data_IF_156125425927
#
_entry.id   IF_156125425927
#
_cell.length_a   1.000
_cell.length_b   1.000
_cell.length_c   1.000
_cell.angle_alpha   90.00
_cell.angle_beta   90.00
_cell.angle_gamma   90.00
#
_symmetry.space_group_name_H-M   'P 1'
#
loop_
_entity.id
_entity.type
_entity.pdbx_description
1 polymer ?
#
# COMPACT_ATOMS: atom_id res chain seq x y z
N UNK A 1 30.49 6.61 -16.62
CA UNK A 1 30.65 5.16 -16.96
C UNK A 1 31.07 4.55 -15.04
N UNK A 2 30.96 3.08 -15.12
CA UNK A 2 31.54 3.10 -13.72
C UNK A 2 33.00 2.74 -14.35
N UNK A 3 33.69 3.18 -13.00
CA UNK A 3 35.56 2.62 -13.42
C UNK A 3 35.51 3.48 -14.02
N UNK A 4 35.71 4.82 -14.86
CA UNK A 4 35.79 5.36 -15.94
C UNK A 4 35.58 4.98 -17.72
N UNK A 5 34.91 3.14 -17.71
CA UNK A 5 34.79 2.90 -18.56
C UNK A 5 33.67 3.57 -19.28
N UNK A 6 33.42 3.87 -20.81
CA UNK A 6 32.24 4.27 -21.64
C UNK A 6 31.70 2.81 -22.06
N UNK A 7 30.43 2.58 -21.92
CA UNK A 7 29.58 1.71 -22.06
C UNK A 7 28.52 2.03 -23.38
N UNK A 8 28.54 2.55 -24.38
CA UNK A 8 28.13 3.19 -25.32
C UNK A 8 27.08 3.99 -25.21
N UNK A 9 26.48 4.88 -26.51
CA UNK A 9 25.67 5.45 -26.14
C UNK A 9 24.20 4.99 -25.49
N UNK A 10 23.90 5.79 -24.36
CA UNK A 10 22.30 5.65 -23.72
C UNK A 10 21.78 6.51 -24.90
N UNK A 11 20.93 5.54 -25.50
CA UNK A 11 19.64 5.35 -26.54
C UNK A 11 19.16 7.32 -26.21
N UNK A 12 18.63 7.78 -27.04
CA UNK A 12 18.23 9.20 -26.97
C UNK A 12 17.14 8.87 -26.07
N UNK A 13 16.72 9.04 -25.19
CA UNK A 13 15.50 9.04 -23.86
C UNK A 13 14.79 10.49 -24.71
N UNK A 14 14.23 10.60 -25.52
CA UNK A 14 13.05 12.07 -25.84
C UNK A 14 12.10 12.27 -24.65
N UNK A 15 11.40 11.11 -24.33
CA UNK A 15 10.52 11.28 -23.25
C UNK A 15 10.32 10.48 -21.95
N UNK A 16 11.51 10.17 -21.63
CA UNK A 16 11.51 9.71 -20.19
C UNK A 16 12.43 10.50 -19.18
N UNK A 17 11.88 10.09 -17.84
CA UNK A 17 12.92 10.36 -16.82
C UNK A 17 13.75 9.12 -16.13
N UNK A 18 14.61 9.32 -16.16
CA UNK A 18 16.17 8.41 -15.94
C UNK A 18 15.78 7.64 -14.18
N UNK A 19 15.59 6.34 -14.32
CA UNK A 19 15.15 5.72 -12.99
C UNK A 19 16.49 6.19 -12.65
N UNK A 20 16.58 6.21 -11.32
CA UNK A 20 17.57 6.20 -10.36
C UNK A 20 18.34 7.69 -10.35
N UNK A 21 17.58 8.41 -10.74
CA UNK A 21 18.08 10.19 -10.89
C UNK A 21 17.88 10.64 -9.73
N UNK A 22 18.71 11.06 -8.62
CA UNK A 22 17.57 11.61 -7.63
C UNK A 22 16.99 12.88 -7.80
N UNK A 23 16.87 13.43 -9.18
CA UNK A 23 15.84 14.49 -9.37
C UNK A 23 14.94 14.07 -9.59
N UNK A 24 14.55 12.78 -9.95
CA UNK A 24 13.92 11.93 -11.25
C UNK A 24 11.91 12.30 -10.27
N UNK A 25 12.36 11.86 -9.22
CA UNK A 25 10.58 11.94 -7.87
C UNK A 25 10.20 13.68 -8.16
N UNK A 26 11.49 14.63 -8.19
CA UNK A 26 10.81 15.85 -8.04
C UNK A 26 10.26 16.61 -9.34
N UNK A 27 11.00 16.23 -10.90
CA UNK A 27 10.69 16.16 -11.84
C UNK A 27 8.91 15.59 -12.16
N UNK A 28 9.04 14.35 -11.96
CA UNK A 28 7.59 13.09 -12.02
C UNK A 28 6.90 14.04 -11.11
N UNK A 29 6.95 14.52 -10.00
CA UNK A 29 5.54 15.50 -8.88
C UNK A 29 5.45 16.87 -9.58
N UNK A 30 6.37 17.58 -10.32
CA UNK A 30 6.07 18.78 -10.68
C UNK A 30 5.30 18.36 -11.89
N UNK A 31 5.42 17.22 -13.10
CA UNK A 31 4.86 16.95 -14.42
C UNK A 31 3.15 17.16 -13.95
N UNK A 32 2.55 15.91 -13.09
CA UNK A 32 1.60 15.71 -12.50
C UNK A 32 0.60 16.43 -11.90
N UNK A 33 1.38 17.61 -10.88
CA UNK A 33 1.08 18.49 -10.47
C UNK A 33 -0.08 19.50 -11.02
N UNK A 34 0.15 19.57 -12.67
CA UNK A 34 -0.66 20.31 -13.63
C UNK A 34 -1.97 19.91 -13.73
N UNK A 35 -1.65 18.52 -13.76
CA UNK A 35 -3.20 17.57 -14.39
C UNK A 35 -4.00 17.44 -13.03
N UNK A 36 -3.01 17.42 -12.24
CA UNK A 36 -3.45 17.82 -10.04
C UNK A 36 -4.57 18.83 -10.43
N UNK A 37 -4.32 19.83 -10.31
CA UNK A 37 -4.93 21.34 -10.19
C UNK A 37 -5.59 21.53 -11.53
N UNK A 38 -5.70 20.84 -12.85
CA UNK A 38 -6.92 20.94 -13.93
C UNK A 38 -7.92 19.79 -13.16
N UNK A 39 -7.69 19.41 -12.02
CA UNK A 39 -8.97 17.93 -11.36
C UNK A 39 -9.52 18.82 -10.64
N UNK A 40 -8.33 19.16 -9.76
CA UNK A 40 -9.53 20.22 -8.63
C UNK A 40 -9.98 21.40 -8.70
N UNK A 41 -9.61 22.29 -10.07
CA UNK A 41 -10.29 23.45 -10.68
C UNK A 41 -11.75 22.97 -11.13
N UNK A 42 -12.01 21.92 -11.79
CA UNK A 42 -12.99 21.18 -12.32
C UNK A 42 -13.80 20.97 -10.80
N UNK A 43 -13.31 20.32 -9.98
CA UNK A 43 -13.70 20.06 -8.36
C UNK A 43 -13.33 19.78 -7.20
N UNK A 44 -13.12 20.90 -6.97
CA UNK A 44 -12.67 20.99 -5.50
C UNK A 44 -12.48 19.78 -4.22
N UNK A 45 -14.22 18.77 -4.41
CA UNK A 45 -14.20 18.06 -3.16
C UNK A 45 -13.23 17.02 -3.43
N UNK A 46 -12.78 16.47 -4.61
CA UNK A 46 -12.02 15.08 -4.76
C UNK A 46 -10.43 15.74 -4.30
N UNK A 47 -10.58 14.52 -2.91
CA UNK A 47 -9.17 14.47 -2.55
C UNK A 47 -8.20 13.78 -3.41
N UNK A 48 -6.81 14.25 -3.87
CA UNK A 48 -5.75 13.65 -4.35
C UNK A 48 -4.47 13.28 -3.63
N UNK A 49 -4.00 12.03 -3.72
CA UNK A 49 -2.64 11.58 -2.97
C UNK A 49 -1.74 11.08 -4.58
N UNK A 50 -0.64 11.87 -4.08
CA UNK A 50 0.40 11.29 -5.43
C UNK A 50 1.86 10.46 -5.02
N UNK A 51 2.05 9.40 -5.32
CA UNK A 51 3.10 8.78 -4.99
C UNK A 51 3.56 8.60 -6.52
N UNK A 52 4.90 9.98 -6.67
CA UNK A 52 5.73 9.89 -7.75
C UNK A 52 4.98 9.84 -8.89
N UNK A 53 4.76 8.97 -9.53
CA UNK A 53 3.95 8.39 -11.25
C UNK A 53 2.48 7.84 -10.53
N UNK A 54 2.14 7.59 -9.38
CA UNK A 54 0.85 6.82 -9.08
C UNK A 54 0.51 8.07 -8.53
N UNK A 55 -0.91 7.85 -8.80
CA UNK A 55 -2.16 9.32 -8.66
C UNK A 55 -3.42 8.55 -8.36
N UNK A 56 -4.03 9.08 -6.99
CA UNK A 56 -4.76 8.19 -6.65
C UNK A 56 -6.06 9.61 -6.54
N UNK A 57 -7.75 9.52 -6.65
CA UNK A 57 -8.21 10.21 -6.64
C UNK A 57 -9.17 9.43 -5.74
N UNK A 58 -10.11 10.53 -4.77
CA UNK A 58 -10.90 9.41 -4.26
C UNK A 58 -12.25 10.77 -4.03
N UNK A 59 -13.45 10.04 -3.80
CA UNK A 59 -14.83 10.82 -3.87
C UNK A 59 -15.61 9.79 -2.44
N UNK A 60 -15.88 11.03 -1.80
CA UNK A 60 -17.23 10.32 -1.09
C UNK A 60 -17.98 11.25 -0.50
N UNK A 61 -19.40 10.84 -0.74
CA UNK A 61 -20.45 11.21 -0.27
C UNK A 61 -21.60 10.38 -0.11
N UNK A 62 -22.88 10.81 0.68
CA UNK A 62 -24.41 10.03 0.64
C UNK A 62 -25.04 9.95 -0.36
N UNK A 63 -24.86 10.94 -1.38
CA UNK A 63 -25.68 10.62 -2.83
C UNK A 63 -24.91 10.55 -4.11
N UNK A 64 -25.37 8.58 -4.64
CA UNK A 64 -24.23 8.13 -5.24
C UNK A 64 -24.31 8.76 -6.74
N UNK A 65 -25.07 9.75 -7.39
CA UNK A 65 -25.40 10.46 -8.31
C UNK A 65 -24.28 11.37 -8.68
N UNK A 66 -23.74 12.54 -7.08
CA UNK A 66 -22.98 13.58 -6.82
C UNK A 66 -21.70 12.91 -7.17
N UNK A 67 -21.64 11.48 -6.09
CA UNK A 67 -19.91 10.83 -6.58
C UNK A 67 -19.90 11.15 -7.60
N UNK A 68 -20.77 9.95 -8.50
CA UNK A 68 -20.53 9.69 -9.92
C UNK A 68 -20.17 10.85 -10.79
N UNK A 69 -21.01 11.88 -10.65
CA UNK A 69 -20.90 13.14 -11.13
C UNK A 69 -19.30 14.14 -11.01
N UNK A 70 -19.06 13.95 -9.81
CA UNK A 70 -17.52 14.36 -9.59
C UNK A 70 -16.24 13.65 -9.51
N UNK A 71 -16.68 12.58 -9.18
CA UNK A 71 -15.49 11.39 -9.84
C UNK A 71 -15.30 11.32 -11.27
N UNK A 72 -16.32 11.48 -12.45
CA UNK A 72 -16.18 11.86 -13.67
C UNK A 72 -15.46 12.87 -13.74
N UNK A 73 -15.98 14.24 -13.50
CA UNK A 73 -15.70 15.69 -14.01
C UNK A 73 -14.42 15.47 -13.16
N UNK A 74 -13.76 15.20 -12.15
CA UNK A 74 -12.51 15.02 -11.83
C UNK A 74 -11.42 14.40 -12.51
N UNK A 75 -11.88 13.23 -13.20
CA UNK A 75 -10.88 12.16 -13.38
C UNK A 75 -10.68 12.48 -15.18
N UNK A 76 -11.80 13.04 -15.61
CA UNK A 76 -11.27 13.29 -16.99
C UNK A 76 -10.82 14.52 -17.07
N UNK A 77 -10.58 15.59 -16.59
CA UNK A 77 -10.11 16.64 -16.40
C UNK A 77 -8.39 16.59 -15.90
N UNK A 78 -8.22 15.75 -15.15
CA UNK A 78 -6.84 15.22 -14.84
C UNK A 78 -6.68 14.37 -16.35
N UNK A 79 -6.90 13.42 -16.33
CA UNK A 79 -6.79 12.66 -17.78
C UNK A 79 -6.19 13.39 -19.28
N UNK A 80 -7.44 14.16 -20.00
CA UNK A 80 -7.13 15.44 -20.93
C UNK A 80 -6.13 16.24 -20.42
N UNK A 81 -5.86 16.94 -19.19
CA UNK A 81 -4.64 17.54 -18.72
C UNK A 81 -3.30 16.56 -18.73
N UNK A 82 -2.91 15.09 -18.27
CA UNK A 82 -2.02 14.81 -18.37
C UNK A 82 -1.54 14.31 -19.87
N UNK A 83 -2.43 13.77 -20.62
CA UNK A 83 -2.31 13.32 -21.95
C UNK A 83 -2.08 15.02 -23.29
N UNK A 84 -2.42 16.20 -22.59
CA UNK A 84 -2.00 17.48 -23.11
C UNK A 84 -0.85 17.69 -23.44
N UNK A 85 0.39 17.10 -22.21
CA UNK A 85 1.37 17.34 -21.51
C UNK A 85 2.33 16.05 -21.99
N UNK A 86 1.46 14.92 -22.78
CA UNK A 86 2.48 14.24 -23.39
C UNK A 86 2.46 12.72 -21.88
N UNK A 87 2.01 12.95 -21.40
CA UNK A 87 1.24 11.74 -20.03
C UNK A 87 0.54 11.08 -20.70
N UNK A 88 1.06 9.56 -20.58
CA UNK A 88 -0.20 8.49 -21.02
C UNK A 88 -0.54 8.04 -19.65
N UNK A 89 -1.89 7.74 -20.02
CA UNK A 89 -2.82 7.17 -18.83
C UNK A 89 -2.30 5.31 -18.93
N UNK A 90 -1.94 4.85 -17.35
CA UNK A 90 -1.57 3.28 -17.88
C UNK A 90 -2.65 2.79 -18.03
N UNK A 91 -2.87 1.44 -18.80
CA UNK A 91 -3.93 0.80 -19.12
C UNK A 91 -3.93 -0.18 -17.80
N UNK A 92 -3.07 -0.40 -16.26
CA UNK A 92 -3.59 -0.76 -15.34
C UNK A 92 -4.26 0.06 -14.42
N UNK A 93 -4.89 1.51 -15.14
CA UNK A 93 -5.26 2.40 -13.79
C UNK A 93 -7.12 1.81 -13.78
N UNK A 94 -7.34 1.78 -13.00
CA UNK A 94 -9.10 1.43 -12.40
C UNK A 94 -9.51 2.36 -11.32
N UNK A 95 -10.83 2.29 -12.04
CA UNK A 95 -12.13 2.33 -11.17
C UNK A 95 -12.23 1.39 -9.82
N UNK A 96 -12.38 2.10 -8.51
CA UNK A 96 -12.78 1.05 -7.60
C UNK A 96 -14.18 1.67 -6.44
N UNK A 97 -15.44 0.92 -6.71
CA UNK A 97 -15.75 1.76 -5.80
C UNK A 97 -16.52 0.65 -4.52
N UNK A 98 -16.92 1.03 -3.44
CA UNK A 98 -18.19 0.37 -2.66
C UNK A 98 -18.73 -0.33 -3.31
N UNK A 99 -19.49 0.08 -4.44
CA UNK A 99 -20.26 -0.62 -5.09
C UNK A 99 -19.85 -0.84 -6.90
N UNK A 100 -20.00 -2.47 -6.95
CA UNK A 100 -19.54 -2.46 -8.68
C UNK A 100 -20.06 -1.73 -9.51
N UNK A 101 -21.27 -1.69 -9.83
CA UNK A 101 -22.24 -1.12 -10.43
C UNK A 101 -22.17 0.84 -10.61
N UNK A 102 -21.30 1.37 -9.37
CA UNK A 102 -20.91 2.72 -9.44
C UNK A 102 -19.48 2.62 -10.13
N UNK A 103 -18.73 1.81 -9.71
CA UNK A 103 -17.54 1.28 -10.48
C UNK A 103 -17.61 1.13 -12.42
N UNK A 104 -18.35 0.55 -12.35
CA UNK A 104 -18.72 -0.04 -13.72
C UNK A 104 -19.24 1.43 -14.89
N UNK A 105 -20.17 1.54 -13.93
CA UNK A 105 -20.92 3.21 -14.40
C UNK A 105 -19.87 4.58 -14.84
N UNK A 106 -19.05 4.51 -13.60
CA UNK A 106 -17.39 5.91 -13.74
C UNK A 106 -16.94 5.27 -14.90
N UNK A 107 -16.36 3.48 -14.92
CA UNK A 107 -15.36 3.19 -16.10
C UNK A 107 -15.72 3.34 -17.48
N UNK A 108 -17.35 3.09 -17.81
CA UNK A 108 -18.14 3.29 -19.04
C UNK A 108 -18.10 5.02 -19.18
N UNK A 109 -18.60 5.92 -18.45
CA UNK A 109 -18.60 7.27 -19.10
C UNK A 109 -16.33 7.74 -19.28
N UNK A 110 -15.63 7.11 -18.47
CA UNK A 110 -14.54 7.54 -19.09
C UNK A 110 -14.16 7.05 -20.50
N UNK A 111 -14.28 5.72 -20.42
CA UNK A 111 -14.44 5.25 -21.93
C UNK A 111 -14.89 6.19 -23.08
N UNK A 112 -16.28 5.97 -22.82
CA UNK A 112 -16.66 7.62 -23.69
C UNK A 112 -16.21 8.88 -23.98
N UNK A 113 -15.43 9.32 -22.74
CA UNK A 113 -14.19 10.35 -22.92
C UNK A 113 -12.69 9.97 -23.62
N UNK A 114 -13.05 8.49 -24.35
CA UNK A 114 -11.42 8.42 -24.43
C UNK A 114 -10.48 7.73 -24.05
N UNK A 115 -10.58 7.19 -22.79
CA UNK A 115 -9.82 7.07 -21.63
C UNK A 115 -10.01 5.28 -21.25
N UNK A 116 -9.32 4.64 -21.59
CA UNK A 116 -9.70 3.03 -21.18
C UNK A 116 -9.34 2.77 -19.70
N UNK A 117 -9.86 2.88 -19.20
CA UNK A 117 -9.89 2.84 -18.18
C UNK A 117 -11.44 1.85 -17.49
N UNK A 118 -10.69 0.67 -16.45
CA UNK A 118 -11.66 -0.18 -16.31
C UNK A 118 -12.02 -0.01 -15.01
N UNK A 119 -13.22 -1.09 -14.82
CA UNK A 119 -13.65 -1.16 -13.12
C UNK A 119 -13.12 -2.55 -12.50
N UNK A 120 -12.72 -2.76 -11.20
CA UNK A 120 -12.31 -3.54 -10.46
C UNK A 120 -12.85 -3.48 -9.48
N UNK A 121 -12.67 -4.19 -8.55
CA UNK A 121 -13.52 -4.41 -6.99
C UNK A 121 -12.64 -4.26 -6.03
N UNK A 122 -11.15 -3.98 -6.39
CA UNK A 122 -9.86 -3.86 -6.04
C UNK A 122 -8.85 -3.67 -6.94
N UNK A 123 -8.16 -2.43 -6.39
CA UNK A 123 -6.74 -2.14 -6.94
C UNK A 123 -5.50 -2.71 -6.37
N UNK A 124 -3.90 -2.18 -6.96
CA UNK A 124 -2.71 -1.97 -6.15
C UNK A 124 -2.38 -0.91 -6.20
N UNK A 125 -2.07 -0.56 -5.04
CA UNK A 125 -1.81 0.62 -4.57
C UNK A 125 -0.12 0.40 -4.05
N UNK A 126 1.08 1.22 -4.72
CA UNK A 126 1.97 0.81 -3.76
C UNK A 126 1.92 -1.09 -3.10
N UNK A 127 2.10 -1.92 -4.83
CA UNK A 127 2.49 -3.31 -3.86
C UNK A 127 1.00 -3.50 -3.01
N UNK A 128 0.46 -3.26 -2.53
CA UNK A 128 -0.65 -2.90 -1.56
C UNK A 128 -1.76 -3.42 -2.22
N UNK A 129 -2.61 -4.64 -2.26
CA UNK A 129 -3.94 -4.65 -2.49
C UNK A 129 -5.33 -4.18 -1.75
N UNK A 130 -5.96 -3.00 -2.57
CA UNK A 130 -6.94 -2.00 -1.34
C UNK A 130 -8.27 -2.99 -2.04
N UNK A 131 -9.17 -3.23 -1.50
CA UNK A 131 -10.68 -3.49 -1.60
C UNK A 131 -11.76 -2.34 -0.91
N UNK A 132 -12.26 -1.71 -1.65
CA UNK A 132 -13.76 -0.85 -0.87
C UNK A 132 -14.87 -1.76 -0.57
N UNK A 133 -15.15 -2.67 -1.68
CA UNK A 133 -16.54 -3.28 -1.25
C UNK A 133 -16.20 -4.75 -0.19
N UNK A 134 -16.81 -4.75 0.40
CA UNK A 134 -16.69 -6.16 1.49
C UNK A 134 -15.67 -7.32 0.86
N UNK A 135 -15.05 -7.70 1.85
CA UNK A 135 -14.28 -8.75 1.52
C UNK A 135 -12.88 -8.30 2.01
N UNK A 136 -11.77 -9.03 1.52
CA UNK A 136 -10.52 -8.36 1.73
C UNK A 136 -10.00 -9.47 0.60
N UNK A 137 -9.30 -8.51 -0.31
CA UNK A 137 -8.20 -9.36 -1.36
C UNK A 137 -6.74 -9.31 -0.83
N UNK A 138 -6.60 -10.72 -0.28
CA UNK A 138 -5.25 -10.93 0.34
C UNK A 138 -4.10 -11.70 -0.59
N UNK A 139 -4.56 -11.64 -2.33
CA UNK A 139 -3.69 -12.42 -2.99
C UNK A 139 -2.05 -11.60 -3.76
N UNK A 140 -2.12 -10.22 -3.29
CA UNK A 140 -0.94 -9.71 -3.47
C UNK A 140 -0.09 -10.39 -1.91
N UNK A 141 -1.14 -10.24 -1.01
CA UNK A 141 -0.11 -10.83 0.50
C UNK A 141 0.59 -12.20 0.61
N UNK A 142 -0.56 -12.79 -0.16
CA UNK A 142 -0.22 -14.33 -0.27
C UNK A 142 0.96 -14.62 -1.36
N UNK A 143 0.97 -13.74 -2.53
CA UNK A 143 1.88 -13.98 -2.93
C UNK A 143 3.13 -13.27 -2.65
N UNK A 144 3.50 -12.60 -2.22
CA UNK A 144 4.70 -12.32 -1.29
C UNK A 144 5.21 -13.28 -0.21
N UNK A 145 4.07 -13.69 0.99
CA UNK A 145 4.79 -14.96 1.71
C UNK A 145 4.91 -15.84 1.27
N UNK A 146 4.47 -16.46 0.10
CA UNK A 146 4.63 -17.49 -1.00
C UNK A 146 6.52 -17.51 -1.32
N UNK A 147 6.80 -16.00 -1.67
CA UNK A 147 7.70 -15.58 -2.11
C UNK A 147 8.95 -16.28 -0.76
N UNK A 148 8.44 -14.89 0.45
CA UNK A 148 9.31 -15.06 1.50
C UNK A 148 9.49 -16.44 2.11
N UNK A 149 8.78 -17.40 1.99
CA UNK A 149 8.84 -19.06 2.24
C UNK A 149 9.74 -19.78 1.71
N UNK A 150 9.58 -19.59 -0.12
CA UNK A 150 10.70 -20.23 -0.61
C UNK A 150 12.27 -19.46 -0.63
N UNK A 151 12.42 -18.37 0.05
CA UNK A 151 13.53 -17.75 0.33
C UNK A 151 14.15 -18.14 1.87
N UNK A 152 13.42 -18.20 2.59
CA UNK A 152 13.40 -18.50 4.11
C UNK A 152 14.17 -19.30 4.41
N UNK A 153 13.85 -20.68 4.02
CA UNK A 153 14.91 -22.41 3.37
C UNK A 153 16.23 -21.85 3.18
N UNK A 154 16.35 -20.65 2.23
CA UNK A 154 17.72 -20.67 1.39
C UNK A 154 18.64 -19.60 2.33
N UNK A 155 18.19 -18.60 3.47
CA UNK A 155 18.33 -18.18 4.55
C UNK A 155 18.92 -18.64 5.87
N UNK A 156 17.97 -20.17 6.01
CA UNK A 156 18.17 -21.27 7.12
C UNK A 156 19.37 -21.84 6.79
N UNK A 157 19.44 -22.21 5.36
CA UNK A 157 21.18 -22.91 5.13
C UNK A 157 22.35 -21.90 5.22
N UNK A 158 22.12 -20.95 4.82
CA UNK A 158 23.23 -19.77 4.49
C UNK A 158 23.72 -19.31 6.24
N UNK A 159 22.85 -19.72 7.35
CA UNK A 159 22.81 -19.72 8.75
C UNK A 159 23.61 -20.51 9.49
N UNK A 160 24.13 -21.34 8.91
CA UNK A 160 25.07 -22.53 9.08
C UNK A 160 26.46 -22.07 8.58
N UNK A 161 26.35 -21.55 7.60
CA UNK A 161 27.58 -20.58 7.32
C UNK A 161 28.18 -19.59 7.75
N UNK A 162 27.30 -18.59 7.69
CA UNK A 162 27.18 -17.54 7.91
C UNK A 162 26.63 -16.65 9.02
N UNK A 163 26.98 -15.52 9.63
CA UNK A 163 26.65 -14.56 10.87
C UNK A 163 25.03 -13.81 10.01
N UNK A 164 25.42 -13.56 8.74
CA UNK A 164 24.84 -12.41 7.46
C UNK A 164 23.78 -12.81 7.71
N UNK A 165 22.95 -14.19 7.52
CA UNK A 165 21.82 -14.60 7.02
C UNK A 165 20.84 -13.98 8.55
N UNK A 166 21.52 -13.59 9.24
CA UNK A 166 20.05 -12.70 10.39
C UNK A 166 20.15 -11.81 9.04
N UNK A 167 20.59 -10.67 9.13
CA UNK A 167 20.65 -9.51 7.98
C UNK A 167 19.55 -9.54 7.17
N UNK A 168 19.61 -11.18 6.48
CA UNK A 168 18.99 -11.09 4.54
C UNK A 168 17.64 -11.50 5.83
N UNK A 169 17.47 -12.41 6.84
CA UNK A 169 16.26 -12.44 7.35
C UNK A 169 15.48 -11.00 7.36
N UNK A 170 16.05 -10.36 8.15
CA UNK A 170 15.77 -8.95 8.51
C UNK A 170 14.76 -8.17 7.37
N UNK A 171 15.98 -7.72 6.39
CA UNK A 171 15.16 -7.78 5.00
C UNK A 171 14.29 -8.29 4.36
N UNK A 172 13.92 -9.27 4.07
CA UNK A 172 13.31 -10.00 3.28
C UNK A 172 11.81 -10.20 4.33
N UNK A 173 11.68 -10.35 5.40
CA UNK A 173 10.53 -10.51 6.29
C UNK A 173 9.73 -8.80 6.26
N UNK A 174 10.50 -7.45 5.79
CA UNK A 174 10.01 -6.29 5.67
C UNK A 174 9.58 -6.22 4.81
N UNK A 175 9.96 -7.34 3.93
CA UNK A 175 9.03 -7.37 2.38
C UNK A 175 7.88 -8.16 2.52
N UNK A 176 8.02 -9.28 3.29
CA UNK A 176 7.04 -10.64 3.32
C UNK A 176 5.73 -9.64 4.30
N UNK A 177 6.05 -8.81 4.95
CA UNK A 177 4.75 -8.03 6.29
C UNK A 177 4.56 -6.44 5.55
N UNK A 178 5.15 -6.43 4.37
CA UNK A 178 4.74 -4.85 3.96
C UNK A 178 3.32 -4.61 3.32
N UNK A 179 2.47 -3.51 3.76
CA UNK A 179 1.11 -3.76 4.10
C UNK A 179 0.11 -4.68 5.20
N UNK A 180 0.87 -4.87 5.93
CA UNK A 180 0.73 -5.67 6.92
C UNK A 180 -0.13 -4.73 7.71
N UNK A 181 0.60 -3.19 8.00
CA UNK A 181 -0.12 -2.40 9.09
C UNK A 181 -1.73 -2.27 8.46
N UNK A 182 -1.66 -1.92 7.07
CA UNK A 182 -3.27 -1.42 6.78
C UNK A 182 -4.28 -2.83 6.51
N UNK A 183 -3.53 -4.09 6.23
CA UNK A 183 -4.28 -5.41 5.65
C UNK A 183 -4.21 -6.42 7.00
N UNK A 184 -3.73 -5.89 8.42
CA UNK A 184 -3.60 -6.67 9.58
C UNK A 184 -2.65 -8.38 9.13
N UNK A 185 -2.27 -8.64 10.25
CA UNK A 185 -1.50 -9.76 10.04
C UNK A 185 -1.60 -10.82 10.71
N UNK A 186 -1.63 -12.22 10.17
CA UNK A 186 -2.22 -13.14 10.70
C UNK A 186 -1.43 -14.04 12.11
N UNK A 187 -1.91 -14.05 12.71
CA UNK A 187 -1.27 -15.13 14.36
C UNK A 187 -0.32 -16.33 13.49
N UNK A 188 -0.62 -16.60 12.45
CA UNK A 188 0.24 -18.12 11.64
C UNK A 188 1.37 -17.72 10.94
N UNK A 189 1.23 -16.02 10.57
CA UNK A 189 2.15 -15.77 9.58
C UNK A 189 3.39 -15.23 10.93
N UNK A 190 3.32 -14.55 11.78
CA UNK A 190 3.84 -14.15 13.14
C UNK A 190 5.07 -15.40 13.78
N UNK A 191 4.04 -16.47 14.10
CA UNK A 191 4.34 -17.67 13.97
C UNK A 191 5.56 -17.78 13.66
N UNK A 192 5.29 -18.02 12.10
CA UNK A 192 6.58 -18.65 10.90
C UNK A 192 7.71 -17.21 11.05
N UNK A 193 7.36 -16.27 11.06
CA UNK A 193 8.58 -15.33 11.45
C UNK A 193 8.65 -14.97 12.57
N UNK A 194 8.40 -15.84 13.51
CA UNK A 194 9.58 -16.41 15.05
C UNK A 194 10.32 -17.38 14.80
N UNK A 195 9.40 -18.68 14.06
CA UNK A 195 10.34 -19.70 13.66
C UNK A 195 11.23 -19.59 12.56
N UNK A 196 11.23 -18.64 11.30
CA UNK A 196 12.13 -19.01 10.39
C UNK A 196 13.32 -17.84 11.42
N UNK A 197 12.97 -16.71 11.98
CA UNK A 197 13.69 -15.43 12.63
C UNK A 197 14.91 -16.73 13.35
N UNK A 198 14.43 -17.14 14.51
CA UNK A 198 15.07 -18.22 14.90
C UNK A 198 16.04 -19.24 14.45
N UNK A 199 15.81 -19.46 13.33
CA UNK A 199 16.59 -20.54 12.03
C UNK A 199 17.49 -19.97 11.76
N UNK A 200 17.30 -18.32 11.12
CA UNK A 200 18.46 -17.22 10.59
C UNK A 200 19.72 -17.05 11.47
N UNK A 201 19.02 -16.80 12.90
CA UNK A 201 20.16 -16.51 13.61
C UNK A 201 21.14 -17.77 14.13
N UNK A 202 21.03 -18.59 13.36
CA UNK A 202 21.86 -20.25 13.69
C UNK A 202 21.84 -20.82 14.85
N UNK A 203 20.84 -20.95 15.58
CA UNK A 203 20.76 -21.46 16.81
C UNK A 203 19.87 -22.75 16.05
N UNK A 204 20.71 -23.92 16.00
CA UNK A 204 20.22 -24.94 15.57
C UNK A 204 19.69 -26.13 16.62
N UNK A 205 20.98 -25.49 17.96
CA UNK A 205 20.64 -26.66 18.43
C UNK A 205 19.70 -26.21 20.17
N UNK A 206 19.90 -27.35 20.66
CA UNK A 206 18.36 -27.44 21.82
C UNK A 206 17.29 -26.61 21.93
N UNK A 207 16.61 -26.93 21.11
CA UNK A 207 15.25 -26.09 21.06
C UNK A 207 14.82 -25.06 21.66
N UNK A 208 15.81 -23.41 21.69
CA UNK A 208 15.37 -22.76 22.01
C UNK A 208 14.31 -22.02 22.16
N UNK A 209 14.06 -21.24 22.86
CA UNK A 209 12.34 -20.73 22.58
C UNK A 209 12.53 -19.54 21.26
N UNK A 210 12.14 -19.70 20.59
CA UNK A 210 12.03 -19.36 19.22
C UNK A 210 11.89 -17.28 19.15
N UNK A 211 11.01 -17.33 20.75
CA UNK A 211 11.07 -15.67 20.36
C UNK A 211 12.18 -15.10 21.15
N UNK A 212 12.61 -16.15 22.51
CA UNK A 212 13.82 -15.55 23.08
C UNK A 212 15.23 -15.12 22.30
N UNK A 213 15.47 -16.55 21.26
CA UNK A 213 16.64 -16.13 20.04
C UNK A 213 16.13 -15.03 19.25
N UNK A 214 14.75 -14.80 18.89
CA UNK A 214 14.75 -13.33 18.04
C UNK A 214 14.67 -12.18 18.74
N UNK A 215 14.72 -12.42 20.08
CA UNK A 215 14.98 -10.73 20.65
C UNK A 215 16.20 -10.68 21.13
N UNK A 216 17.17 -11.83 21.22
CA UNK A 216 18.47 -11.59 21.33
C UNK A 216 19.38 -11.37 20.00
N UNK A 217 18.52 -11.47 18.57
CA UNK A 217 19.55 -11.68 17.64
C UNK A 217 18.95 -10.06 16.83
N UNK A 218 18.25 -9.96 17.11
CA UNK A 218 17.54 -8.89 16.31
C UNK A 218 17.33 -7.48 16.96
N UNK A 219 17.62 -6.48 16.47
CA UNK A 219 17.03 -5.18 16.90
C UNK A 219 16.13 -5.05 17.34
N UNK A 220 15.02 -5.41 16.24
CA UNK A 220 13.40 -5.10 16.36
C UNK A 220 13.12 -6.24 15.57
N UNK A 221 12.38 -6.50 16.84
CA UNK A 221 11.38 -8.66 16.75
C UNK A 221 10.61 -8.73 15.50
N UNK A 222 11.23 -9.35 14.82
CA UNK A 222 10.40 -9.47 13.39
C UNK A 222 8.73 -9.67 13.14
N UNK A 223 8.22 -10.32 14.07
CA UNK A 223 7.08 -10.75 14.59
C UNK A 223 6.37 -9.93 14.92
N UNK A 224 6.95 -8.70 15.84
CA UNK A 224 6.12 -7.34 15.82
C UNK A 224 6.38 -6.42 15.49
N UNK A 225 7.53 -6.67 14.31
CA UNK A 225 7.21 -5.09 13.38
C UNK A 225 5.95 -4.63 12.77
N UNK A 226 5.34 -5.74 12.33
CA UNK A 226 3.71 -5.37 12.08
C UNK A 226 2.93 -4.43 12.79
N UNK A 227 2.64 -5.22 13.93
CA UNK A 227 1.89 -4.56 14.78
C UNK A 227 2.55 -3.29 15.52
N UNK A 228 3.68 -2.86 15.35
CA UNK A 228 4.34 -1.65 16.12
C UNK A 228 4.20 -0.73 14.85
N UNK A 229 4.54 -1.25 13.71
CA UNK A 229 4.18 -0.22 12.63
C UNK A 229 2.79 0.17 12.68
N UNK A 230 1.50 -0.71 12.78
CA UNK A 230 -0.34 -0.21 12.83
C UNK A 230 0.01 0.69 14.19
N UNK A 231 0.66 0.58 15.21
CA UNK A 231 0.55 1.46 16.51
C UNK A 231 1.44 2.97 15.69
N UNK A 232 2.42 2.77 15.69
CA UNK A 232 2.89 4.06 15.10
C UNK A 232 2.37 5.17 14.37
N UNK A 233 1.24 4.56 13.18
CA UNK A 233 0.46 4.82 12.17
C UNK A 233 -0.17 5.35 12.82
N UNK A 234 -0.90 4.87 13.87
CA UNK A 234 -2.23 5.09 14.16
C UNK A 234 -1.94 6.19 15.08
N UNK A 235 -1.16 6.37 15.82
CA UNK A 235 -0.42 7.41 17.02
C UNK A 235 -0.12 8.51 16.43
N UNK A 236 0.35 8.46 15.02
CA UNK A 236 0.50 9.79 13.95
C UNK A 236 -0.82 10.36 13.48
N UNK A 237 -1.36 9.28 12.71
CA UNK A 237 -2.74 9.42 12.48
C UNK A 237 -3.85 10.50 13.77
N UNK A 238 -3.59 9.50 14.86
CA UNK A 238 -4.64 10.34 15.73
C UNK A 238 -4.21 11.72 16.23
N UNK A 239 -3.15 11.59 16.66
CA UNK A 239 -1.93 12.90 16.68
C UNK A 239 -2.31 14.57 15.51
N UNK A 240 -2.76 13.80 14.65
CA UNK A 240 -3.04 14.87 13.49
C UNK A 240 -4.48 15.01 13.29
N UNK A 241 -5.02 14.37 13.78
CA UNK A 241 -6.73 14.48 13.34
C UNK A 241 -7.09 14.77 14.80
N UNK A 242 -6.57 14.92 15.89
CA UNK A 242 -7.09 15.62 17.37
C UNK A 242 -6.50 16.78 17.15
N UNK A 243 -5.88 17.33 16.35
CA UNK A 243 -5.94 18.94 16.66
C UNK A 243 -7.24 19.46 16.01
N UNK A 244 -7.77 18.84 15.40
CA UNK A 244 -9.41 19.89 15.35
C UNK A 244 -10.41 18.97 16.11
N UNK A 245 -10.89 20.02 17.10
CA UNK A 245 -12.19 19.83 17.98
C UNK A 245 -13.00 18.96 17.44
N UNK A 246 -13.57 19.67 16.46
CA UNK A 246 -14.87 18.84 15.63
C UNK A 246 -14.53 17.47 15.18
N UNK A 247 -13.43 16.95 14.88
CA UNK A 247 -12.82 15.76 14.21
C UNK A 247 -12.81 15.02 15.23
N UNK A 248 -12.54 15.77 17.01
CA UNK A 248 -12.44 14.89 18.30
C UNK A 248 -13.75 14.04 18.55
N UNK A 249 -14.70 15.09 18.90
CA UNK A 249 -16.00 15.04 18.60
C UNK A 249 -16.69 13.64 17.49
N UNK A 250 -16.62 13.99 16.21
CA UNK A 250 -16.63 13.03 15.35
C UNK A 250 -16.11 11.96 16.21
N UNK A 251 -15.22 11.30 15.72
CA UNK A 251 -14.14 10.06 16.46
C UNK A 251 -14.96 9.62 17.70
N UNK A 252 -15.03 10.47 18.76
CA UNK A 252 -15.47 10.16 19.62
C UNK A 252 -17.13 9.07 19.29
N UNK A 253 -17.88 9.43 18.83
CA UNK A 253 -19.08 9.30 18.42
C UNK A 253 -18.75 8.02 17.35
N UNK A 254 -18.29 8.29 16.06
CA UNK A 254 -17.59 6.63 15.62
C UNK A 254 -17.08 5.68 16.16
N UNK A 255 -16.69 6.02 17.62
CA UNK A 255 -15.66 4.91 18.84
C UNK A 255 -16.72 4.21 19.29
N UNK A 256 -17.60 5.09 19.55
CA UNK A 256 -18.75 4.96 20.78
C UNK A 256 -19.50 3.48 19.93
N UNK A 257 -19.98 4.34 18.55
CA UNK A 257 -20.98 3.42 18.24
C UNK A 257 -20.09 1.78 17.52
N UNK A 258 -18.81 2.10 17.17
CA UNK A 258 -17.80 0.88 16.64
C UNK A 258 -17.56 0.19 18.07
N UNK A 259 -17.73 0.65 19.27
CA UNK A 259 -17.43 -0.42 20.54
C UNK A 259 -18.50 -0.82 20.60
N UNK A 260 -19.62 -0.45 20.68
CA UNK A 260 -20.56 -1.02 21.12
C UNK A 260 -21.40 -2.56 20.01
N UNK A 261 -20.87 -2.13 18.28
CA UNK A 261 -21.12 -3.08 17.78
C UNK A 261 -19.92 -4.06 17.96
N UNK A 262 -18.59 -4.08 18.10
CA UNK A 262 -17.69 -4.95 18.66
C UNK A 262 -18.26 -5.71 20.07
N UNK A 263 -18.90 -4.92 21.01
CA UNK A 263 -19.41 -6.26 21.79
C UNK A 263 -20.69 -7.14 21.90
N UNK A 264 -20.99 -6.78 20.62
CA UNK A 264 -22.04 -7.68 20.77
C UNK A 264 -21.70 -8.74 19.47
N UNK A 265 -20.43 -8.60 19.21
CA UNK A 265 -20.01 -9.39 18.09
C UNK A 265 -19.09 -11.31 18.76
N UNK A 266 -19.75 -11.95 18.59
CA UNK A 266 -18.78 -13.41 18.95
C UNK A 266 -16.75 -12.83 19.06
N UNK A 267 -16.79 -13.40 20.49
CA UNK A 267 -14.83 -13.16 20.08
C UNK A 267 -14.15 -14.01 19.05
N UNK A 268 -14.17 -14.72 18.28
CA UNK A 268 -14.02 -14.99 16.88
C UNK A 268 -14.13 -14.07 16.24
N UNK A 269 -15.21 -13.61 15.96
CA UNK A 269 -15.57 -12.22 14.73
C UNK A 269 -15.25 -10.91 15.08
N UNK A 270 -14.90 -10.72 16.23
CA UNK A 270 -13.77 -9.32 17.18
C UNK A 270 -12.67 -8.84 16.09
N UNK A 271 -11.67 -10.63 16.47
CA UNK A 271 -10.64 -10.62 15.93
C UNK A 271 -10.68 -10.28 14.04
N UNK A 272 -11.74 -10.78 13.38
CA UNK A 272 -11.65 -10.22 12.35
C UNK A 272 -11.94 -9.11 11.95
N UNK A 273 -13.08 -8.11 12.41
CA UNK A 273 -13.56 -7.31 12.37
C UNK A 273 -12.39 -6.18 12.48
N UNK A 274 -11.45 -6.29 13.43
CA UNK A 274 -10.49 -5.73 13.34
C UNK A 274 -9.46 -6.00 12.18
#
# INVERSE_FOLDING_TARGET
GFNGSYHGPIGNFSRSIVAGCTSSTTLCRRFVRLPLLAARQEEETVEDWQHIDDVCQRTAGCEVADVCKRSIKAGIAFAESAEGRGLTIASKSVVVSTSPSVAQFIAKEFREAGFDISADLSTEMLGVRTQLAEGRNLSTAKARWAKFKARVSRISMLSKVTKQAARLFTSHCSVATYGDSSIGCDPKQQHLLTQAGSKAAGKHGFQPCPLSVCSLTFRALPPVQPVVKLFTWWISWFTEVTRDPSTVHNLGLVWTNWRDEMRQLDHKARWRAA
#
